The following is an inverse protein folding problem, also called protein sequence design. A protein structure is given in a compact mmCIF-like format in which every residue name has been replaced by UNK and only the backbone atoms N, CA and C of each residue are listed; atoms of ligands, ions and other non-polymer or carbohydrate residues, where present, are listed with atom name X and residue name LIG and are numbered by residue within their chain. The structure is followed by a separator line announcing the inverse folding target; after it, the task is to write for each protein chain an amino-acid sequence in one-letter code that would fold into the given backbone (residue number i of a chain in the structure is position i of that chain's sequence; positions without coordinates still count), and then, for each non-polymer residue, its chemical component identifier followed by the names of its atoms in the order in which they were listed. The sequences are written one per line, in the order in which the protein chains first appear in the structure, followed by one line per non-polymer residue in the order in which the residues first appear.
data_IF_226951186062
#
_entry.id   IF_226951186062
#
_cell.length_a   1.000
_cell.length_b   1.000
_cell.length_c   1.000
_cell.angle_alpha   90.00
_cell.angle_beta   90.00
_cell.angle_gamma   90.00
#
_symmetry.space_group_name_H-M   'P 1'
#
loop_
_entity.id
_entity.type
_entity.pdbx_description
1 polymer ?
#
# COMPACT_ATOMS: atom_id res chain seq x y z
N UNK A 1 2.46 -0.09 -11.97
CA UNK A 1 2.52 1.42 -12.02
C UNK A 1 3.47 2.29 -10.44
N UNK A 2 3.49 0.93 -9.19
CA UNK A 2 4.69 1.32 -8.18
C UNK A 2 5.78 -0.17 -8.66
N UNK A 3 5.78 -0.82 -9.39
CA UNK A 3 6.58 -2.14 -9.44
C UNK A 3 8.57 -1.93 -9.56
N UNK A 4 9.09 -0.87 -8.56
CA UNK A 4 9.83 -0.62 -8.18
C UNK A 4 9.86 0.53 -6.94
N UNK A 5 9.56 -0.05 -5.98
CA UNK A 5 10.21 0.95 -4.35
C UNK A 5 11.32 0.60 -4.36
N UNK A 6 12.19 1.07 -5.22
CA UNK A 6 13.65 1.15 -5.55
C UNK A 6 13.91 2.10 -4.23
N UNK A 7 14.94 1.76 -3.05
CA UNK A 7 15.00 2.28 -1.58
C UNK A 7 15.23 3.80 -1.91
N UNK A 8 14.90 4.48 -2.92
CA UNK A 8 14.66 5.85 -2.69
C UNK A 8 13.32 5.96 -3.05
N UNK A 9 11.62 5.87 -2.35
CA UNK A 9 10.66 6.52 -1.52
C UNK A 9 11.28 7.20 -0.87
N UNK A 10 10.43 8.36 -0.88
CA UNK A 10 10.41 9.76 -0.25
C UNK A 10 9.78 9.74 0.74
N UNK A 11 10.01 9.78 2.31
CA UNK A 11 9.20 9.59 3.58
C UNK A 11 8.46 10.77 3.51
N UNK A 12 8.34 12.05 3.00
CA UNK A 12 7.64 13.32 3.07
C UNK A 12 6.80 13.07 2.28
N UNK A 13 6.10 12.15 1.49
CA UNK A 13 5.15 11.84 0.57
C UNK A 13 4.23 10.87 1.54
N UNK A 14 4.81 9.94 2.34
CA UNK A 14 4.00 8.97 3.49
C UNK A 14 2.87 9.65 3.86
N UNK A 15 2.59 10.74 4.06
CA UNK A 15 1.42 11.33 4.75
C UNK A 15 0.27 11.25 4.03
N UNK A 16 0.96 11.81 2.46
CA UNK A 16 -0.06 11.28 1.52
C UNK A 16 -0.36 10.13 1.06
N UNK A 17 0.56 9.07 0.77
CA UNK A 17 0.07 7.97 0.22
C UNK A 17 -0.51 6.86 1.10
N UNK A 18 -0.25 7.17 1.80
CA UNK A 18 -0.54 6.11 3.34
C UNK A 18 -1.89 5.92 2.91
N UNK A 19 -2.59 7.54 3.65
CA UNK A 19 -4.19 7.34 3.67
C UNK A 19 -4.96 6.38 2.26
N UNK A 20 -4.19 6.70 1.21
CA UNK A 20 -4.69 6.62 -0.30
C UNK A 20 -4.51 5.19 -0.77
N UNK A 21 -3.16 4.88 0.10
CA UNK A 21 -3.05 2.92 -0.34
C UNK A 21 -4.12 2.39 0.72
N UNK A 22 -4.00 2.99 2.07
CA UNK A 22 -4.98 2.20 2.89
C UNK A 22 -6.61 2.04 2.28
N UNK A 23 -6.88 3.51 1.61
CA UNK A 23 -8.26 2.84 1.07
C UNK A 23 -8.52 2.97 -0.19
N UNK A 24 -7.19 2.35 -1.01
CA UNK A 24 -7.79 1.64 -1.87
C UNK A 24 -8.19 0.30 -1.63
N UNK A 25 -7.11 -0.21 -0.85
CA UNK A 25 -7.09 -1.04 0.31
C UNK A 25 -8.25 -1.96 0.84
N UNK A 26 -8.72 -1.08 1.42
CA UNK A 26 -10.32 -1.34 2.46
C UNK A 26 -11.15 -1.41 1.03
N UNK A 27 -11.45 -0.54 -0.20
CA UNK A 27 -12.02 -0.72 -1.13
C UNK A 27 -12.39 -1.67 -1.95
N UNK A 28 -10.81 -2.39 -2.19
CA UNK A 28 -10.85 -3.30 -2.86
C UNK A 28 -11.33 -4.64 -1.85
N UNK A 29 -11.15 -4.65 -0.47
CA UNK A 29 -11.32 -6.16 0.82
C UNK A 29 -12.69 -5.78 0.64
N UNK A 30 -13.98 -4.48 0.58
CA UNK A 30 -14.96 -4.44 1.12
C UNK A 30 -15.81 -4.50 -0.52
N UNK A 31 -15.30 -4.37 -1.66
CA UNK A 31 -16.11 -5.31 -2.83
C UNK A 31 -15.69 -6.88 -3.00
N UNK A 32 -14.65 -7.35 -1.76
CA UNK A 32 -14.90 -8.92 -2.03
C UNK A 32 -13.76 -9.34 -2.89
N UNK A 33 -12.67 -10.14 -2.76
CA UNK A 33 -11.61 -10.80 -3.28
C UNK A 33 -12.49 -12.19 -4.18
N UNK A 34 -13.40 -11.84 -5.44
CA UNK A 34 -14.01 -12.63 -6.22
C UNK A 34 -13.04 -13.18 -7.13
N UNK A 35 -11.96 -12.29 -7.30
CA UNK A 35 -11.23 -12.98 -7.97
C UNK A 35 -9.45 -13.09 -7.79
N UNK A 36 -8.28 -13.83 -8.60
CA UNK A 36 -7.40 -13.97 -8.05
C UNK A 36 -6.59 -12.64 -8.71
N UNK A 37 -6.72 -11.70 -9.62
CA UNK A 37 -5.94 -10.55 -10.03
C UNK A 37 -6.49 -9.36 -8.27
N UNK A 38 -8.17 -9.45 -8.03
CA UNK A 38 -8.14 -8.78 -6.72
C UNK A 38 -7.23 -8.93 -5.77
N UNK A 39 -7.12 -10.43 -5.69
CA UNK A 39 -6.31 -10.43 -4.17
C UNK A 39 -4.56 -10.27 -4.66
N UNK A 40 -4.18 -10.08 -5.56
CA UNK A 40 -2.51 -9.95 -5.80
C UNK A 40 -2.91 -7.96 -5.70
N UNK A 41 -3.99 -7.83 -6.47
CA UNK A 41 -3.67 -6.21 -6.39
C UNK A 41 -3.56 -5.95 -4.90
N UNK A 42 -4.63 -7.10 -3.68
CA UNK A 42 -4.31 -6.38 -2.31
C UNK A 42 -3.52 -6.62 -1.77
N UNK A 43 -2.45 -8.00 -2.40
CA UNK A 43 -1.03 -7.99 -2.14
C UNK A 43 -0.16 -7.10 -2.29
N UNK A 44 -0.22 -6.62 -3.62
CA UNK A 44 0.59 -5.54 -3.84
C UNK A 44 0.33 -3.95 -3.19
N UNK A 45 -0.39 -3.45 -2.65
CA UNK A 45 -0.85 -2.66 -1.64
C UNK A 45 -0.44 -2.82 -0.44
N UNK A 46 -1.10 -3.94 0.19
CA UNK A 46 -0.32 -4.34 1.82
C UNK A 46 1.32 -4.27 1.67
N UNK A 47 2.23 -4.97 1.03
CA UNK A 47 3.40 -4.56 0.42
C UNK A 47 3.67 -3.41 0.07
N UNK A 48 2.93 -2.52 -0.30
CA UNK A 48 3.83 -1.31 -0.43
C UNK A 48 3.61 -0.37 0.91
N UNK A 49 2.28 -0.37 1.27
CA UNK A 49 1.80 -0.21 2.45
C UNK A 49 3.14 -0.66 3.70
N UNK A 50 3.44 -1.70 3.81
CA UNK A 50 4.43 -2.37 4.49
C UNK A 50 5.54 -1.49 4.59
N UNK A 51 6.07 -1.74 3.23
CA UNK A 51 7.75 -1.12 2.92
C UNK A 51 7.35 0.68 3.11
N UNK A 52 6.63 1.45 3.22
CA UNK A 52 6.51 2.41 3.30
C UNK A 52 6.44 2.76 5.06
N UNK A 53 5.63 1.89 5.75
CA UNK A 53 5.75 2.22 6.82
C UNK A 53 7.33 1.96 7.90
N UNK A 54 7.53 0.94 7.17
CA UNK A 54 8.88 0.16 7.89
C UNK A 54 10.30 1.65 7.53
N UNK A 55 10.17 2.02 6.03
CA UNK A 55 11.06 2.84 5.33
C UNK A 55 11.74 3.99 6.38
N UNK A 56 10.29 4.45 6.72
CA UNK A 56 9.91 5.71 7.21
C UNK A 56 9.94 5.73 8.82
N UNK A 57 9.64 4.65 9.35
CA UNK A 57 10.31 4.59 10.71
C UNK A 57 8.52 4.54 11.59
N UNK A 58 7.16 4.85 10.47
CA UNK A 58 6.23 5.05 10.85
C UNK A 58 4.85 3.95 11.78
N UNK A 59 4.56 4.31 12.99
CA UNK A 59 4.03 3.21 13.70
C UNK A 59 2.90 2.97 13.17
N UNK A 60 2.27 1.98 13.00
CA UNK A 60 0.99 1.40 12.28
C UNK A 60 -0.04 1.65 12.94
N UNK A 61 -1.04 2.63 12.52
CA UNK A 61 -2.01 3.44 12.89
C UNK A 61 -3.27 2.31 12.93
#
# INVERSE_FOLDING_TARGET
MLDNLESNYDCARAGEDLPQLNQELAELRGRGTETQEDQERINRLENQISFILNKCDIPPS
#
